data_IF_905474561527
#
_entry.id   IF_905474561527
#
_cell.length_a   1.000
_cell.length_b   1.000
_cell.length_c   1.000
_cell.angle_alpha   90.00
_cell.angle_beta   90.00
_cell.angle_gamma   90.00
#
_symmetry.space_group_name_H-M   'P 1'
#
loop_
_entity.id
_entity.type
_entity.pdbx_description
1 polymer ?
#
# COMPACT_ATOMS: atom_id res chain seq x y z
N UNK A 1 6.65 7.04 -14.29
CA UNK A 1 5.55 8.00 -13.54
C UNK A 1 6.40 8.92 -13.47
N UNK A 2 6.25 10.05 -14.62
CA UNK A 2 7.56 11.09 -15.06
C UNK A 2 7.36 12.49 -14.11
N UNK A 3 8.81 13.01 -13.93
CA UNK A 3 8.53 14.23 -13.45
C UNK A 3 6.96 15.09 -13.38
N UNK A 4 6.61 15.06 -12.44
CA UNK A 4 5.43 15.79 -11.97
C UNK A 4 6.05 17.27 -11.37
N UNK A 5 5.44 18.84 -11.60
CA UNK A 5 5.37 20.37 -11.38
C UNK A 5 4.26 19.97 -9.55
N UNK A 6 5.58 20.96 -9.06
CA UNK A 6 4.57 20.86 -7.43
C UNK A 6 3.42 21.66 -7.56
N UNK A 7 3.45 22.20 -8.54
CA UNK A 7 2.06 23.41 -9.23
C UNK A 7 1.06 22.03 -9.91
N UNK A 8 1.67 21.05 -10.86
CA UNK A 8 0.93 19.84 -11.07
C UNK A 8 -0.07 19.21 -10.00
N UNK A 9 1.28 18.54 -8.99
CA UNK A 9 0.83 18.03 -7.97
C UNK A 9 -0.19 18.38 -7.04
N UNK A 10 -0.39 19.50 -6.89
CA UNK A 10 -0.96 20.43 -6.29
C UNK A 10 -2.65 20.71 -6.15
N UNK A 11 -3.06 20.27 -7.77
CA UNK A 11 -3.97 20.03 -8.57
C UNK A 11 -4.45 18.31 -8.43
N UNK A 12 -3.72 17.59 -7.96
CA UNK A 12 -3.96 16.12 -8.25
C UNK A 12 -5.31 16.09 -7.14
N UNK A 13 -6.44 15.26 -7.23
CA UNK A 13 -7.40 14.96 -6.14
C UNK A 13 -6.72 14.34 -5.20
N UNK A 14 -7.17 14.33 -3.78
CA UNK A 14 -6.54 14.18 -2.89
C UNK A 14 -6.86 12.55 -2.97
N UNK A 15 -5.59 11.57 -3.26
CA UNK A 15 -5.83 10.58 -3.32
C UNK A 15 -5.19 9.74 -1.93
N UNK A 16 -6.25 8.69 -1.36
CA UNK A 16 -5.98 8.44 0.02
C UNK A 16 -6.87 7.68 1.09
N UNK A 17 -6.95 7.72 2.06
CA UNK A 17 -7.81 7.38 2.98
C UNK A 17 -7.33 7.67 4.43
N UNK A 18 -7.93 9.01 5.19
CA UNK A 18 -7.62 9.36 6.35
C UNK A 18 -7.08 8.34 6.95
N UNK A 19 -5.80 8.47 8.20
CA UNK A 19 -5.57 7.45 9.37
C UNK A 19 -6.37 6.79 10.12
N UNK A 20 -7.67 8.19 10.83
CA UNK A 20 -8.65 7.43 11.04
C UNK A 20 -9.74 7.50 10.71
N UNK A 21 -9.81 6.79 9.76
CA UNK A 21 -10.50 5.90 9.22
C UNK A 21 -9.90 4.12 8.66
N UNK A 22 -8.82 4.47 8.86
CA UNK A 22 -7.79 3.35 8.65
C UNK A 22 -7.98 2.43 10.14
N UNK A 23 -8.84 0.85 10.02
CA UNK A 23 -9.08 0.21 10.69
C UNK A 23 -8.11 -1.19 11.18
N UNK A 24 -6.96 -1.21 10.76
CA UNK A 24 -5.95 -2.39 9.85
C UNK A 24 -4.77 -2.32 9.50
N UNK A 25 -3.96 -1.92 10.26
CA UNK A 25 -2.69 -2.08 9.82
C UNK A 25 -1.87 -3.30 9.71
N UNK A 26 -1.61 -3.56 8.34
CA UNK A 26 -1.21 -5.21 8.22
C UNK A 26 0.35 -5.29 7.74
N UNK A 27 1.54 -5.39 8.81
CA UNK A 27 3.01 -5.44 8.47
C UNK A 27 3.53 -6.56 7.74
N UNK A 28 3.62 -6.08 6.04
CA UNK A 28 4.09 -7.15 5.37
C UNK A 28 5.68 -6.73 5.09
N UNK A 29 6.66 -6.40 5.77
CA UNK A 29 7.97 -5.81 5.28
C UNK A 29 8.87 -7.17 5.08
N UNK A 30 8.60 -8.22 5.57
CA UNK A 30 9.24 -9.26 5.52
C UNK A 30 8.51 -9.88 3.68
N UNK A 31 7.50 -9.00 3.31
CA UNK A 31 7.14 -10.12 1.86
C UNK A 31 7.40 -8.92 0.65
N UNK A 32 8.02 -7.67 0.77
CA UNK A 32 8.40 -6.69 0.58
C UNK A 32 8.71 -6.75 -1.18
N UNK A 33 10.14 -8.01 -0.74
CA UNK A 33 10.79 -8.16 -2.12
C UNK A 33 9.37 -9.05 -3.01
N UNK A 34 9.07 -9.91 -2.57
CA UNK A 34 7.81 -10.67 -3.27
C UNK A 34 7.01 -10.10 -3.54
N UNK A 35 6.53 -9.04 -3.41
CA UNK A 35 5.17 -7.99 -3.73
C UNK A 35 6.05 -7.54 -5.04
N UNK A 36 7.14 -6.73 -4.81
CA UNK A 36 7.75 -5.99 -5.91
C UNK A 36 8.19 -7.12 -7.09
N UNK A 37 8.76 -8.17 -6.92
CA UNK A 37 8.58 -9.54 -8.12
C UNK A 37 7.89 -9.82 -8.59
N UNK A 38 6.16 -9.76 -7.84
CA UNK A 38 5.31 -9.76 -8.13
C UNK A 38 4.08 -8.96 -9.15
N UNK A 39 4.72 -7.57 -8.61
CA UNK A 39 4.44 -6.05 -9.35
C UNK A 39 5.48 -5.99 -10.39
N UNK A 40 6.48 -6.05 -10.39
CA UNK A 40 7.59 -6.13 -11.72
C UNK A 40 7.05 -7.31 -13.01
N UNK A 41 6.78 -8.58 -12.67
CA UNK A 41 6.15 -8.91 -13.93
C UNK A 41 5.12 -8.77 -14.57
N UNK A 42 4.13 -8.01 -14.03
CA UNK A 42 3.60 -7.31 -14.91
C UNK A 42 3.54 -6.18 -15.90
N UNK A 43 4.49 -7.31 -16.68
CA UNK A 43 5.15 -6.32 -17.77
C UNK A 43 4.11 -5.34 -19.09
N UNK A 44 2.99 -5.72 -19.23
CA UNK A 44 1.95 -5.05 -19.89
C UNK A 44 1.32 -3.42 -19.04
N UNK A 45 1.30 -3.59 -17.75
CA UNK A 45 0.81 -2.52 -16.90
C UNK A 45 1.97 -1.51 -16.47
N UNK A 46 3.27 -2.80 -16.31
CA UNK A 46 4.51 -1.74 -15.68
C UNK A 46 5.45 -1.74 -16.63
N UNK A 47 5.55 -0.16 -17.23
CA UNK A 47 6.47 0.37 -18.22
C UNK A 47 8.00 -0.23 -17.79
N UNK A 48 8.84 -0.57 -18.64
CA UNK A 48 10.34 -0.31 -18.91
C UNK A 48 10.72 0.87 -17.69
N UNK A 49 10.01 2.10 -17.73
CA UNK A 49 10.52 3.15 -17.15
C UNK A 49 9.37 3.58 -15.83
N UNK A 50 9.06 2.71 -15.45
CA UNK A 50 7.60 2.76 -14.19
C UNK A 50 8.40 3.15 -13.12
N UNK A 51 8.28 3.56 -12.48
CA UNK A 51 9.33 4.23 -10.86
C UNK A 51 9.15 2.95 -9.92
N UNK A 52 8.35 1.99 -10.19
CA UNK A 52 8.19 0.41 -9.37
C UNK A 52 9.67 0.07 -9.71
N UNK A 53 10.29 0.13 -10.91
CA UNK A 53 11.70 -0.43 -11.25
C UNK A 53 12.75 0.63 -11.06
N UNK A 54 12.74 2.14 -10.91
CA UNK A 54 13.70 3.07 -10.33
C UNK A 54 13.77 3.10 -8.69
N UNK A 55 13.15 2.36 -8.49
CA UNK A 55 13.00 2.50 -6.49
C UNK A 55 14.04 1.66 -5.67
N UNK A 56 14.92 2.49 -5.19
CA UNK A 56 15.83 1.90 -4.70
C UNK A 56 15.35 1.18 -2.87
N UNK A 57 15.75 0.17 -2.60
CA UNK A 57 15.28 -0.97 -1.95
C UNK A 57 14.72 -0.52 -0.42
N UNK A 58 15.51 0.45 0.19
CA UNK A 58 15.23 0.98 1.65
C UNK A 58 13.86 1.17 1.42
N UNK A 59 13.62 2.69 0.34
CA UNK A 59 12.26 3.29 -0.28
C UNK A 59 11.39 2.05 -0.12
N UNK A 60 11.25 1.03 -0.64
CA UNK A 60 10.09 0.07 -0.72
C UNK A 60 9.66 -0.55 0.44
N UNK A 61 10.56 -0.65 1.41
CA UNK A 61 10.24 -1.60 3.08
C UNK A 61 9.26 -0.49 3.56
N UNK A 62 10.24 1.20 3.23
CA UNK A 62 9.43 2.09 4.10
C UNK A 62 7.98 2.64 3.27
N UNK A 63 8.25 2.75 2.01
CA UNK A 63 6.92 3.08 1.51
C UNK A 63 5.90 1.87 1.39
N UNK A 64 5.94 0.70 1.05
CA UNK A 64 4.84 -0.44 1.30
C UNK A 64 4.73 -1.66 2.08
N UNK A 65 6.07 -1.45 3.34
CA UNK A 65 5.60 -2.09 4.44
C UNK A 65 4.51 -2.40 4.94
N UNK A 66 4.03 -1.74 5.00
CA UNK A 66 2.29 -1.59 5.51
C UNK A 66 1.25 -1.82 4.64
N UNK A 67 0.79 -2.46 4.74
CA UNK A 67 -0.76 -2.60 3.61
C UNK A 67 -2.05 -1.96 4.93
N UNK A 68 -2.76 -1.29 4.51
CA UNK A 68 -4.00 -0.44 5.05
C UNK A 68 -5.68 -1.29 4.68
N UNK A 69 -6.23 -1.09 6.06
CA UNK A 69 -7.82 -1.45 5.32
C UNK A 69 -8.68 -0.64 5.76
N UNK A 70 -9.91 -0.82 5.21
CA UNK A 70 -10.79 -0.35 6.14
C UNK A 70 -12.16 -1.18 6.07
N UNK A 71 -12.52 -1.49 7.53
CA UNK A 71 -13.02 -2.55 7.97
C UNK A 71 -14.56 -1.93 7.57
N UNK A 72 -15.46 -2.05 6.83
CA UNK A 72 -16.56 -1.82 6.00
C UNK A 72 -17.82 -3.03 6.68
N UNK A 73 -17.29 -4.15 6.86
CA UNK A 73 -18.41 -4.96 8.04
C UNK A 73 -17.78 -5.61 8.41
N UNK A 74 -18.06 -6.45 9.50
CA UNK A 74 -17.51 -7.80 10.36
C UNK A 74 -18.88 -8.22 10.81
N UNK A 75 -18.73 -9.12 10.80
CA UNK A 75 -19.92 -10.73 11.55
C UNK A 75 -19.26 -10.89 12.99
N UNK A 76 -18.22 -10.34 13.53
CA UNK A 76 -17.22 -11.35 14.52
C UNK A 76 -17.21 -9.89 15.49
N UNK A 77 -17.17 -9.82 16.80
CA UNK A 77 -16.54 -8.94 17.85
C UNK A 77 -15.09 -8.82 16.99
N UNK A 78 -14.44 -7.48 16.31
CA UNK A 78 -13.09 -7.48 16.45
C UNK A 78 -12.45 -5.75 16.97
N UNK A 79 -11.31 -6.24 17.66
CA UNK A 79 -10.90 -4.99 18.42
C UNK A 79 -10.60 -3.45 17.05
N UNK A 80 -9.99 -2.35 17.28
CA UNK A 80 -9.67 -1.32 16.39
C UNK A 80 -8.11 -1.22 16.41
N UNK A 81 -8.05 -1.20 15.56
CA UNK A 81 -6.18 -1.01 15.38
C UNK A 81 -5.72 -2.32 15.03
N UNK A 82 -6.36 -3.34 14.20
CA UNK A 82 -6.02 -4.84 13.85
C UNK A 82 -4.49 -4.73 13.27
N UNK A 83 -4.15 -5.71 13.71
CA UNK A 83 -2.81 -6.20 12.70
C UNK A 83 -2.64 -7.17 12.03
N UNK A 84 -4.19 -7.79 11.80
CA UNK A 84 -4.50 -9.26 11.44
C UNK A 84 -6.31 -9.36 10.89
N UNK A 85 -6.23 -9.04 9.57
CA UNK A 85 -7.86 -9.11 9.24
C UNK A 85 -8.19 -10.34 9.36
N UNK A 86 -7.67 -11.29 9.97
CA UNK A 86 -8.51 -12.82 10.63
C UNK A 86 -8.84 -12.64 11.77
N UNK A 87 -8.56 -11.68 12.42
CA UNK A 87 -8.58 -11.43 14.17
C UNK A 87 -10.42 -11.64 14.30
N UNK A 88 -10.63 -12.23 15.27
CA UNK A 88 -12.07 -13.05 15.98
C UNK A 88 -13.16 -14.09 14.81
N UNK A 89 -12.17 -14.52 14.03
CA UNK A 89 -12.30 -15.85 13.38
C UNK A 89 -11.69 -17.01 13.47
N UNK A 90 -12.59 -17.74 14.21
CA UNK A 90 -11.96 -19.13 14.64
C UNK A 90 -12.48 -20.36 14.25
#
# INVERSE_FOLDING_TARGET
AGNMTAEEAAKEPEFGTPDEHITTWVDVREHVETKFAAILAHHTQIAPDSWFRTMEEDHRVEGFGRETFVRIVSRVVTPDGEADLFAGLR
#
